data_IF_551705838381
#
_entry.id   IF_551705838381
#
_cell.length_a   1.000
_cell.length_b   1.000
_cell.length_c   1.000
_cell.angle_alpha   90.00
_cell.angle_beta   90.00
_cell.angle_gamma   90.00
#
_symmetry.space_group_name_H-M   'P 1'
#
loop_
_entity.id
_entity.type
_entity.pdbx_description
1 polymer ?
#
# COMPACT_ATOMS: atom_id res chain seq x y z
N UNK A 1 -1.06 20.36 -59.93
CA UNK A 1 -0.60 20.50 -58.23
C UNK A 1 -1.23 19.16 -57.96
N UNK A 2 -0.07 18.91 -57.00
CA UNK A 2 -0.82 17.67 -56.05
C UNK A 2 -1.31 17.91 -55.07
N UNK A 3 -2.00 17.03 -54.85
CA UNK A 3 -3.17 15.90 -53.78
C UNK A 3 -2.38 14.88 -53.34
N UNK A 4 -1.96 14.78 -52.09
CA UNK A 4 -1.31 13.68 -51.33
C UNK A 4 -2.40 13.34 -49.84
N UNK A 5 -3.00 12.64 -49.74
CA UNK A 5 -3.08 12.16 -48.71
C UNK A 5 -2.38 12.01 -47.37
N UNK A 6 -2.71 13.16 -46.39
CA UNK A 6 -2.01 12.57 -44.86
C UNK A 6 -3.15 11.40 -44.16
N UNK A 7 -2.85 10.35 -44.63
CA UNK A 7 -2.93 9.43 -43.59
C UNK A 7 -1.88 8.71 -43.15
N UNK A 8 -1.35 8.30 -42.39
CA UNK A 8 -0.01 7.42 -41.50
C UNK A 8 0.75 9.00 -40.63
N UNK A 9 0.32 9.30 -39.23
CA UNK A 9 0.47 8.21 -38.11
C UNK A 9 -0.12 8.31 -36.97
N UNK A 10 -1.22 7.77 -37.07
CA UNK A 10 -2.14 7.59 -35.65
C UNK A 10 -2.27 5.64 -35.15
N UNK A 11 -1.26 5.36 -34.93
CA UNK A 11 -1.23 4.32 -34.13
C UNK A 11 0.50 4.06 -33.59
N UNK A 12 0.30 4.69 -32.39
CA UNK A 12 1.15 3.69 -31.47
C UNK A 12 1.01 4.57 -29.66
N UNK A 13 1.43 4.03 -29.01
CA UNK A 13 1.23 5.23 -27.87
C UNK A 13 -0.15 4.94 -27.17
N UNK A 14 -0.94 3.89 -27.14
CA UNK A 14 -2.44 2.91 -26.58
C UNK A 14 -1.69 1.94 -25.66
N UNK A 15 -0.91 2.75 -24.52
CA UNK A 15 -0.73 1.82 -23.18
C UNK A 15 -1.22 2.28 -21.88
N UNK A 16 -2.60 1.15 -21.59
CA UNK A 16 -3.09 1.48 -20.59
C UNK A 16 -2.15 1.44 -19.37
N UNK A 17 -2.48 2.24 -18.57
CA UNK A 17 -2.12 1.92 -17.28
C UNK A 17 -3.58 1.30 -16.33
N UNK A 18 -2.79 -0.02 -16.61
CA UNK A 18 -3.36 -0.95 -15.97
C UNK A 18 -3.02 -1.18 -14.71
N UNK A 19 -3.74 -1.64 -13.94
CA UNK A 19 -3.36 -1.70 -13.20
C UNK A 19 -1.88 -2.34 -12.20
N UNK A 20 -0.98 -2.18 -11.67
CA UNK A 20 0.48 -2.69 -11.48
C UNK A 20 0.12 -4.25 -11.02
N UNK A 21 0.02 -5.06 -11.65
CA UNK A 21 -0.51 -6.63 -11.59
C UNK A 21 0.91 -7.04 -11.60
N UNK A 22 1.58 -7.94 -10.26
CA UNK A 22 2.34 -8.86 -10.22
C UNK A 22 2.57 -9.35 -11.75
N UNK A 23 3.19 -10.12 -12.06
CA UNK A 23 3.78 -10.67 -13.74
C UNK A 23 5.09 -11.51 -13.67
N UNK A 24 4.94 -12.61 -12.97
CA UNK A 24 6.30 -13.64 -12.88
C UNK A 24 6.94 -13.82 -14.06
N UNK A 25 6.10 -13.54 -15.06
CA UNK A 25 6.98 -13.49 -16.58
C UNK A 25 8.17 -12.28 -17.24
N UNK A 26 7.81 -11.22 -16.13
CA UNK A 26 8.46 -9.97 -16.47
C UNK A 26 9.27 -9.60 -14.62
N UNK A 27 9.35 -10.77 -14.11
CA UNK A 27 10.49 -10.99 -12.44
C UNK A 27 11.62 -9.61 -12.61
N UNK A 28 12.22 -10.85 -14.16
CA UNK A 28 13.82 -9.97 -14.13
C UNK A 28 14.11 -8.83 -14.06
N UNK A 29 13.08 -8.23 -15.09
CA UNK A 29 12.80 -7.11 -15.52
C UNK A 29 12.61 -5.88 -14.69
N UNK A 30 11.90 -6.62 -13.63
CA UNK A 30 11.01 -5.31 -12.41
C UNK A 30 12.34 -5.12 -11.32
N UNK A 31 13.62 -6.20 -11.42
CA UNK A 31 14.02 -5.99 -9.93
C UNK A 31 14.66 -4.53 -10.18
N UNK A 32 14.70 -4.21 -8.58
CA UNK A 32 14.91 -3.13 -8.13
C UNK A 32 16.30 -2.72 -8.47
N UNK A 33 16.79 -1.19 -8.80
CA UNK A 33 18.63 -0.79 -9.17
C UNK A 33 19.14 -0.98 -7.46
N UNK A 34 20.53 -1.07 -7.85
CA UNK A 34 20.96 -0.52 -6.63
C UNK A 34 20.83 0.80 -5.81
N UNK A 35 20.96 1.74 -6.33
CA UNK A 35 20.18 2.84 -5.93
C UNK A 35 19.00 2.94 -5.46
N UNK A 36 18.22 2.65 -6.41
CA UNK A 36 16.58 1.90 -5.28
C UNK A 36 16.65 1.31 -4.23
N UNK A 37 17.48 0.36 -3.97
CA UNK A 37 17.33 -0.79 -2.52
C UNK A 37 18.15 -0.02 -1.91
N UNK A 38 19.37 0.82 -2.02
CA UNK A 38 20.26 1.16 -0.83
C UNK A 38 19.18 2.59 -0.14
N UNK A 39 18.20 2.95 -1.43
CA UNK A 39 17.80 4.16 -0.79
C UNK A 39 16.83 3.72 -0.09
N UNK A 40 15.87 2.57 -0.14
CA UNK A 40 15.02 2.03 0.79
C UNK A 40 15.31 1.79 2.36
N UNK A 41 16.60 0.66 1.95
CA UNK A 41 17.27 0.01 2.84
C UNK A 41 18.01 1.21 3.93
N UNK A 42 18.28 2.24 3.89
CA UNK A 42 18.46 3.85 4.88
C UNK A 42 17.46 3.95 5.36
N UNK A 43 16.14 3.92 3.97
CA UNK A 43 14.80 4.52 4.80
C UNK A 43 14.24 3.93 6.25
N UNK A 44 14.71 2.48 5.43
CA UNK A 44 14.16 1.30 6.60
C UNK A 44 14.96 1.05 7.92
N UNK A 45 16.03 1.75 7.68
CA UNK A 45 16.92 1.78 8.74
C UNK A 45 17.09 2.85 9.88
N UNK A 46 16.23 3.90 8.82
CA UNK A 46 15.81 5.18 9.95
C UNK A 46 14.55 4.62 10.59
N UNK A 47 13.19 4.38 10.07
CA UNK A 47 12.24 3.55 10.57
C UNK A 47 12.74 2.76 11.48
N UNK A 48 13.28 1.58 11.06
CA UNK A 48 13.92 0.93 12.92
C UNK A 48 14.38 1.59 13.97
N UNK A 49 15.27 2.73 13.49
CA UNK A 49 15.50 3.78 14.51
C UNK A 49 14.23 4.43 15.17
N UNK A 50 13.52 4.63 14.89
CA UNK A 50 12.40 5.59 15.03
C UNK A 50 11.06 4.85 16.01
N UNK A 51 11.84 3.49 15.42
CA UNK A 51 10.15 2.16 16.13
C UNK A 51 10.45 1.95 17.54
N UNK A 52 11.93 2.02 17.60
CA UNK A 52 13.11 1.41 18.83
C UNK A 52 13.32 2.67 19.53
N UNK A 53 13.12 4.39 19.81
CA UNK A 53 12.99 5.54 20.11
C UNK A 53 11.55 5.66 21.50
N UNK A 54 12.21 6.62 21.98
CA UNK A 54 10.71 7.21 22.84
C UNK A 54 9.86 7.95 21.32
N UNK A 55 8.79 8.88 21.90
CA UNK A 55 8.21 9.61 21.09
C UNK A 55 8.88 10.70 20.36
N UNK A 56 9.83 11.39 21.50
CA UNK A 56 10.87 12.59 21.44
C UNK A 56 11.74 12.31 20.84
N UNK A 57 12.79 11.14 20.79
CA UNK A 57 13.40 10.55 19.89
C UNK A 57 12.81 10.36 18.85
N UNK A 58 11.85 9.45 18.91
CA UNK A 58 11.28 9.59 17.30
C UNK A 58 10.72 10.68 16.61
N UNK A 59 10.14 11.86 17.07
CA UNK A 59 9.97 13.08 16.61
C UNK A 59 10.95 13.74 16.36
N UNK A 60 11.91 13.77 16.75
CA UNK A 60 13.04 14.70 16.42
C UNK A 60 14.05 14.06 15.69
N UNK A 61 14.00 12.67 15.15
CA UNK A 61 14.35 12.03 13.89
C UNK A 61 13.82 12.28 13.02
N UNK A 62 12.06 12.05 13.00
CA UNK A 62 11.19 12.97 11.59
C UNK A 62 11.04 14.40 11.59
N UNK A 63 12.11 14.99 12.07
CA UNK A 63 12.11 16.45 12.22
C UNK A 63 10.81 16.93 12.80
N UNK A 64 10.33 16.70 13.57
CA UNK A 64 8.68 17.10 13.72
C UNK A 64 9.17 18.35 14.52
N UNK A 65 8.03 19.53 14.09
CA UNK A 65 8.32 20.92 14.45
C UNK A 65 7.83 21.62 15.94
N UNK A 66 6.94 20.49 16.56
CA UNK A 66 6.52 21.09 18.12
C UNK A 66 7.74 21.04 18.95
N UNK A 67 7.20 22.08 20.38
CA UNK A 67 8.00 21.57 21.36
C UNK A 67 7.38 21.48 22.22
N UNK A 68 7.98 19.93 22.90
CA UNK A 68 8.95 19.57 22.42
C UNK A 68 8.44 18.47 21.15
N UNK A 69 9.44 18.10 20.27
CA UNK A 69 8.73 17.53 19.17
C UNK A 69 8.49 15.73 19.52
N UNK A 70 7.65 15.44 18.75
CA UNK A 70 6.90 14.23 18.30
C UNK A 70 6.70 13.19 17.94
N UNK A 71 6.71 12.24 17.78
CA UNK A 71 6.44 10.93 16.75
C UNK A 71 4.78 10.81 17.02
N UNK A 72 4.06 11.31 17.78
CA UNK A 72 2.42 11.32 18.04
C UNK A 72 1.70 11.58 17.03
N UNK A 73 0.51 11.25 16.51
CA UNK A 73 -0.03 11.74 15.71
C UNK A 73 -0.61 13.16 16.33
N UNK A 74 -0.96 13.83 15.25
CA UNK A 74 -1.54 15.26 15.43
C UNK A 74 -3.63 14.87 15.75
N UNK A 75 -4.12 13.50 15.31
CA UNK A 75 -5.04 13.10 15.21
C UNK A 75 -5.38 12.26 16.07
N UNK A 76 -4.56 12.12 17.24
CA UNK A 76 -4.52 11.51 18.60
C UNK A 76 -5.43 11.89 19.13
N UNK A 77 -6.20 10.95 20.01
CA UNK A 77 -7.74 11.00 21.18
C UNK A 77 -7.57 10.61 22.13
N UNK A 78 -6.84 11.09 23.07
CA UNK A 78 -8.21 10.94 24.46
C UNK A 78 -9.49 11.94 24.71
N UNK A 79 -10.39 11.35 25.39
CA UNK A 79 -11.16 11.43 25.57
C UNK A 79 -11.46 13.47 26.48
N UNK A 80 -10.05 12.86 27.57
CA UNK A 80 -10.20 14.28 28.16
C UNK A 80 -9.83 15.72 27.69
N UNK A 81 -9.56 15.83 26.28
CA UNK A 81 -9.52 17.07 25.23
C UNK A 81 -10.79 17.48 24.38
N UNK A 82 -11.71 16.46 24.62
CA UNK A 82 -12.92 16.40 23.93
C UNK A 82 -12.90 16.22 22.05
N UNK A 83 -11.96 15.53 22.37
CA UNK A 83 -11.56 14.54 20.78
C UNK A 83 -12.48 14.30 20.61
N UNK A 84 -13.70 14.09 19.69
CA UNK A 84 -14.76 12.76 19.06
C UNK A 84 -14.29 12.81 16.95
N UNK A 85 -13.64 11.71 17.21
CA UNK A 85 -13.49 11.13 16.36
C UNK A 85 -14.28 11.40 15.21
N UNK A 86 -15.66 10.73 15.13
CA UNK A 86 -16.65 11.28 14.23
C UNK A 86 -17.45 12.43 13.80
N UNK A 87 -16.98 13.41 14.91
CA UNK A 87 -17.21 15.46 14.61
C UNK A 87 -15.68 15.21 13.43
N UNK A 88 -14.26 15.08 13.96
CA UNK A 88 -12.80 14.83 12.76
C UNK A 88 -12.77 14.64 11.95
N UNK A 89 -13.33 13.22 11.66
CA UNK A 89 -13.57 12.96 10.09
C UNK A 89 -14.20 13.78 9.16
N UNK A 90 -15.72 13.74 9.67
CA UNK A 90 -16.42 14.52 9.10
C UNK A 90 -15.99 16.32 8.94
N UNK A 91 -15.03 16.94 10.08
CA UNK A 91 -14.54 17.91 9.89
C UNK A 91 -14.24 17.94 8.28
N UNK A 92 -13.09 16.99 8.30
CA UNK A 92 -11.90 16.45 7.63
C UNK A 92 -13.03 16.03 5.92
N UNK A 93 -13.82 15.79 5.49
CA UNK A 93 -14.88 15.12 4.73
C UNK A 93 -14.43 13.67 4.28
N UNK A 94 -14.27 12.57 5.81
CA UNK A 94 -14.23 11.58 5.66
C UNK A 94 -15.40 10.90 5.86
N UNK A 95 -15.89 9.83 5.39
CA UNK A 95 -17.31 9.41 5.69
C UNK A 95 -17.04 7.63 5.95
N UNK A 96 -17.67 7.30 7.19
CA UNK A 96 -17.78 6.09 7.53
C UNK A 96 -18.54 5.25 6.88
N UNK A 97 -18.12 3.98 5.74
CA UNK A 97 -19.58 4.25 5.00
C UNK A 97 -19.52 2.41 5.41
N UNK A 98 -20.46 1.29 5.15
CA UNK A 98 -20.85 -0.03 5.63
C UNK A 98 -19.22 -0.45 4.27
N UNK A 99 -18.27 -1.65 5.18
CA UNK A 99 -17.49 -2.10 4.62
C UNK A 99 -18.10 -3.26 3.66
N UNK A 100 -17.31 -3.41 1.81
CA UNK A 100 -17.89 -4.77 0.94
C UNK A 100 -18.17 -5.80 1.59
N UNK A 101 -19.15 -6.32 1.42
CA UNK A 101 -19.63 -7.84 1.62
C UNK A 101 -17.96 -8.96 2.51
N UNK A 102 -17.36 -8.62 1.25
CA UNK A 102 -15.85 -9.35 1.14
C UNK A 102 -15.02 -9.06 1.99
N UNK A 103 -15.47 -8.14 2.53
CA UNK A 103 -13.97 -7.28 3.26
C UNK A 103 -13.31 -7.61 4.37
N UNK A 104 -14.14 -8.60 4.98
CA UNK A 104 -14.37 -9.71 6.30
C UNK A 104 -13.72 -11.35 5.84
N UNK A 105 -14.08 -11.57 4.40
CA UNK A 105 -13.92 -12.81 3.71
C UNK A 105 -12.30 -13.15 3.79
N UNK A 106 -11.99 -13.47 4.65
CA UNK A 106 -10.49 -14.12 4.78
C UNK A 106 -10.10 -15.35 4.15
N UNK A 107 -11.31 -15.99 3.80
CA UNK A 107 -11.18 -16.94 2.84
C UNK A 107 -11.06 -16.66 1.44
N UNK A 108 -11.88 -15.60 1.35
CA UNK A 108 -12.03 -14.83 -0.40
C UNK A 108 -10.49 -14.38 -0.63
N UNK A 109 -9.89 -13.39 0.06
CA UNK A 109 -8.93 -12.93 0.00
C UNK A 109 -7.54 -13.58 0.73
N UNK A 110 -7.68 -14.94 0.87
CA UNK A 110 -6.15 -15.96 0.84
C UNK A 110 -5.77 -15.87 2.46
N UNK A 111 -6.24 -14.90 3.32
CA UNK A 111 -5.92 -14.85 4.68
C UNK A 111 -6.16 -16.02 6.00
N UNK A 112 -6.94 -16.74 5.23
CA UNK A 112 -7.43 -18.11 6.79
C UNK A 112 -6.32 -18.94 6.75
N UNK A 113 -5.53 -18.98 5.65
CA UNK A 113 -4.25 -20.09 5.81
C UNK A 113 -3.35 -19.58 7.02
N UNK A 114 -3.27 -18.06 6.59
CA UNK A 114 -2.34 -17.28 7.32
C UNK A 114 -2.68 -17.15 8.61
N UNK A 115 -3.60 -16.89 9.35
CA UNK A 115 -4.37 -16.79 10.45
C UNK A 115 -4.25 -18.18 11.72
N UNK A 116 -4.65 -19.12 10.62
CA UNK A 116 -4.84 -21.05 11.28
C UNK A 116 -2.76 -21.08 11.35
N UNK A 117 -2.28 -20.86 10.68
CA UNK A 117 -1.19 -21.12 11.05
C UNK A 117 -0.19 -20.50 12.19
N UNK A 118 -0.52 -19.05 12.42
CA UNK A 118 0.30 -18.22 13.44
C UNK A 118 -0.59 -18.57 14.50
N UNK A 119 -1.77 -18.94 14.59
CA UNK A 119 -2.80 -19.06 15.86
C UNK A 119 -3.66 -20.24 15.23
N UNK A 120 -3.69 -21.28 15.55
CA UNK A 120 -4.01 -23.06 15.69
C UNK A 120 -5.91 -22.71 16.27
N UNK A 121 -5.82 -21.75 16.93
CA UNK A 121 -7.00 -21.49 17.60
C UNK A 121 -8.04 -20.26 17.26
N UNK A 122 -7.40 -19.68 15.87
CA UNK A 122 -7.95 -18.28 15.45
C UNK A 122 -8.89 -18.71 14.41
N UNK A 123 -10.20 -18.03 15.57
CA UNK A 123 -11.84 -17.91 13.91
C UNK A 123 -11.76 -17.22 13.59
N UNK A 124 -11.64 -16.96 12.03
CA UNK A 124 -11.54 -16.22 10.96
C UNK A 124 -13.36 -15.69 10.93
N UNK A 125 -14.24 -16.77 11.43
CA UNK A 125 -15.33 -15.93 11.46
C UNK A 125 -16.20 -15.13 12.17
N UNK A 126 -15.40 -14.68 13.49
CA UNK A 126 -15.53 -14.16 14.54
C UNK A 126 -14.74 -13.02 15.24
N UNK A 127 -15.15 -11.93 15.72
CA UNK A 127 -14.76 -11.19 16.67
C UNK A 127 -13.58 -10.06 15.76
N UNK A 128 -13.70 -10.37 14.58
CA UNK A 128 -13.05 -9.51 13.47
C UNK A 128 -14.13 -7.79 13.32
N UNK A 129 -13.43 -6.58 13.33
CA UNK A 129 -14.36 -5.94 13.27
C UNK A 129 -13.63 -5.05 11.81
N UNK A 130 -14.03 -5.05 10.48
CA UNK A 130 -13.82 -4.40 9.64
C UNK A 130 -14.57 -2.83 9.40
N UNK A 131 -13.45 -2.20 8.29
CA UNK A 131 -14.16 -0.83 8.40
C UNK A 131 -14.03 -0.42 7.21
N UNK A 132 -14.56 0.83 6.28
CA UNK A 132 -14.14 1.32 5.51
C UNK A 132 -14.66 3.03 5.32
N UNK A 133 -13.43 3.89 5.10
CA UNK A 133 -13.83 5.00 5.02
C UNK A 133 -13.83 5.74 3.65
N UNK A 134 -14.48 6.97 2.92
CA UNK A 134 -14.21 7.65 1.98
C UNK A 134 -14.36 9.07 2.10
N UNK A 135 -13.13 9.60 1.60
CA UNK A 135 -12.47 11.00 1.20
C UNK A 135 -13.81 11.61 0.23
N UNK A 136 -14.86 11.36 0.00
CA UNK A 136 -15.74 11.70 -0.26
C UNK A 136 -17.17 11.42 -0.22
N UNK A 137 -18.22 12.47 -0.61
CA UNK A 137 -19.52 11.37 -0.26
C UNK A 137 -19.97 10.99 -1.37
N UNK A 138 -20.50 9.43 -1.63
CA UNK A 138 -20.68 8.71 -2.39
C UNK A 138 -22.01 9.13 -2.85
N UNK A 139 -22.73 9.86 -1.79
CA UNK A 139 -24.17 9.91 -1.95
C UNK A 139 -24.52 10.67 -3.18
N UNK A 140 -23.55 12.12 -3.14
CA UNK A 140 -23.80 12.87 -3.60
C UNK A 140 -23.72 13.17 -5.45
N UNK A 141 -24.46 13.73 -6.03
CA UNK A 141 -24.36 13.25 -7.24
C UNK A 141 -23.27 14.24 -8.37
N UNK A 142 -22.71 14.72 -6.75
CA UNK A 142 -21.13 16.21 -7.76
C UNK A 142 -20.25 14.64 -7.96
N UNK A 143 -19.25 15.00 -9.12
CA UNK A 143 -18.45 14.41 -8.98
C UNK A 143 -17.03 14.40 -8.03
N UNK A 144 -16.23 13.48 -7.43
CA UNK A 144 -15.44 13.43 -6.39
C UNK A 144 -14.58 14.71 -6.71
N UNK A 145 -14.23 14.98 -8.19
CA UNK A 145 -13.10 16.55 -8.26
C UNK A 145 -13.36 17.82 -7.93
N UNK A 146 -15.16 17.83 -8.08
CA UNK A 146 -15.74 19.14 -7.87
C UNK A 146 -16.53 18.82 -6.46
N UNK A 147 -16.63 18.03 -5.71
CA UNK A 147 -17.06 17.66 -4.19
C UNK A 147 -15.93 18.68 -3.24
N UNK A 148 -16.67 19.79 -2.59
CA UNK A 148 -15.95 21.18 -1.65
C UNK A 148 -15.88 20.75 -0.12
N UNK A 149 -15.29 21.05 0.57
CA UNK A 149 -15.64 21.15 2.05
C UNK A 149 -14.86 22.48 2.54
N UNK A 150 -15.18 22.96 3.74
CA UNK A 150 -14.46 23.61 4.56
C UNK A 150 -14.02 23.26 5.55
N UNK A 151 -12.75 23.56 6.33
CA UNK A 151 -12.18 23.53 7.66
C UNK A 151 -12.12 24.71 8.17
N UNK A 152 -12.91 24.43 9.55
CA UNK A 152 -13.46 26.05 10.22
C UNK A 152 -11.91 26.24 10.97
N UNK A 153 -11.67 26.02 12.40
CA UNK A 153 -10.08 26.01 12.65
C UNK A 153 -9.72 25.03 12.90
N UNK A 154 -8.52 25.00 12.18
CA UNK A 154 -7.69 23.85 12.08
C UNK A 154 -6.78 23.71 10.21
N UNK A 155 -7.74 24.23 9.84
CA UNK A 155 -7.36 24.13 8.33
C UNK A 155 -6.20 24.44 8.10
N UNK A 156 -5.37 24.56 6.97
CA UNK A 156 -3.92 25.36 6.41
C UNK A 156 -3.86 26.71 6.07
N UNK A 157 -5.31 27.71 6.54
CA UNK A 157 -5.85 29.19 5.65
C UNK A 157 -6.40 28.57 4.53
N UNK A 158 -7.08 27.69 4.14
CA UNK A 158 -7.20 27.30 3.12
C UNK A 158 -9.16 27.93 2.64
N UNK A 159 -9.58 28.54 2.35
CA UNK A 159 -10.81 28.98 2.55
C UNK A 159 -11.93 27.74 1.93
N UNK A 160 -11.21 26.61 1.20
CA UNK A 160 -11.89 25.12 0.63
C UNK A 160 -10.92 24.32 0.48
N UNK A 161 -10.96 23.09 0.22
CA UNK A 161 -10.56 21.73 0.01
C UNK A 161 -11.47 20.70 -0.04
N UNK A 162 -10.64 20.33 -1.60
CA UNK A 162 -11.52 19.56 -2.13
C UNK A 162 -11.50 17.67 -2.17
N UNK A 163 -12.39 16.97 -2.19
CA UNK A 163 -12.95 15.50 -2.08
C UNK A 163 -11.60 14.77 -2.83
N UNK A 164 -10.83 14.03 -2.10
CA UNK A 164 -9.66 13.35 -3.09
C UNK A 164 -9.84 12.18 -3.26
N UNK A 165 -11.45 11.48 -3.25
CA UNK A 165 -11.55 10.14 -3.66
C UNK A 165 -10.72 9.08 -2.92
N UNK A 166 -10.35 9.31 -1.99
CA UNK A 166 -9.63 8.02 -1.22
C UNK A 166 -10.62 7.07 -0.26
N UNK A 167 -9.90 5.83 -0.62
CA UNK A 167 -10.63 4.85 0.05
C UNK A 167 -9.46 4.24 1.05
N UNK A 168 -9.94 3.64 1.90
CA UNK A 168 -9.41 2.91 3.71
C UNK A 168 -10.12 2.00 3.77
N UNK A 169 -9.85 0.83 3.74
CA UNK A 169 -10.22 -0.42 4.42
C UNK A 169 -9.76 -1.19 5.45
N UNK A 170 -9.78 -1.41 6.77
CA UNK A 170 -9.00 -2.16 7.63
C UNK A 170 -9.79 -2.70 8.75
N UNK A 171 -9.33 -3.94 8.50
CA UNK A 171 -9.50 -5.25 9.68
C UNK A 171 -9.05 -5.28 10.93
N UNK A 172 -9.43 -5.43 11.94
CA UNK A 172 -8.54 -5.19 13.21
C UNK A 172 -9.40 -6.35 13.86
N UNK A 173 -8.32 -7.84 15.08
CA UNK A 173 -8.95 -8.58 15.61
C UNK A 173 -8.08 -8.44 17.17
N UNK A 174 -9.16 -8.09 17.97
CA UNK A 174 -8.80 -6.79 19.17
C UNK A 174 -8.75 -7.60 20.36
N UNK A 175 -9.13 -9.09 20.21
CA UNK A 175 -9.80 -9.91 21.49
C UNK A 175 -8.82 -11.15 22.05
N UNK A 176 -8.23 -11.62 20.85
CA UNK A 176 -7.27 -12.89 21.16
C UNK A 176 -6.37 -12.47 21.81
N UNK A 177 -5.24 -13.49 22.06
CA UNK A 177 -4.17 -13.13 22.32
C UNK A 177 -3.28 -12.46 21.77
N UNK A 178 -3.48 -12.97 20.31
CA UNK A 178 -2.27 -12.32 19.49
C UNK A 178 -3.09 -11.10 18.64
N UNK A 179 -2.85 -10.00 19.19
CA UNK A 179 -3.64 -8.75 18.53
C UNK A 179 -3.33 -8.70 17.10
N UNK A 180 -4.69 -8.97 16.28
CA UNK A 180 -3.71 -8.53 14.71
C UNK A 180 -4.34 -6.97 14.15
N UNK A 181 -4.03 -6.46 13.14
CA UNK A 181 -4.04 -5.21 12.59
C UNK A 181 -4.13 -5.60 10.67
N UNK A 182 -4.73 -4.95 10.01
CA UNK A 182 -5.04 -5.59 8.89
C UNK A 182 -4.74 -4.35 7.34
N UNK A 183 -4.15 -3.99 7.36
CA UNK A 183 -4.60 -2.92 6.18
C UNK A 183 -5.09 -3.47 4.96
N UNK A 184 -5.71 -3.11 3.97
CA UNK A 184 -6.38 -3.38 2.90
C UNK A 184 -7.23 -2.55 1.88
N UNK A 185 -6.76 -3.07 0.78
CA UNK A 185 -7.21 -1.66 -0.58
C UNK A 185 -6.76 -0.65 -0.69
N UNK A 186 -5.88 0.06 0.60
CA UNK A 186 -5.18 1.40 0.60
C UNK A 186 -5.41 2.47 -0.39
N UNK A 187 -6.18 3.27 -0.82
CA UNK A 187 -6.37 4.17 -1.68
C UNK A 187 -6.10 5.47 -1.18
N UNK A 188 -4.49 5.76 -1.05
CA UNK A 188 -4.16 7.08 -0.68
C UNK A 188 -4.75 8.45 -1.11
N UNK A 189 -5.09 9.14 -0.24
CA UNK A 189 -5.30 10.90 -0.50
C UNK A 189 -4.88 11.39 -1.67
N UNK A 190 -3.02 10.88 -2.07
CA UNK A 190 -2.26 11.39 -2.67
C UNK A 190 -2.53 10.78 -4.66
N UNK A 191 -2.66 9.60 -4.19
CA UNK A 191 -2.78 8.59 -5.14
C UNK A 191 -4.07 9.29 -5.73
N UNK A 192 -5.65 9.22 -5.04
CA UNK A 192 -6.96 9.21 -5.24
C UNK A 192 -6.80 10.72 -5.58
N UNK A 193 -6.60 11.61 -5.22
CA UNK A 193 -6.79 12.82 -5.52
C UNK A 193 -5.74 12.99 -7.03
N UNK A 194 -4.77 12.52 -7.56
CA UNK A 194 -4.30 12.33 -8.97
C UNK A 194 -4.71 12.02 -9.66
N UNK A 195 -5.67 10.89 -9.60
CA UNK A 195 -6.33 10.30 -10.76
C UNK A 195 -7.52 10.64 -10.48
N UNK A 196 -8.26 11.45 -9.46
CA UNK A 196 -9.79 12.03 -9.71
C UNK A 196 -10.05 13.26 -9.99
N UNK A 197 -9.22 14.15 -9.75
CA UNK A 197 -8.93 15.49 -9.95
C UNK A 197 -8.43 15.59 -11.58
N UNK A 198 -8.22 14.58 -12.26
CA UNK A 198 -8.19 14.81 -13.84
C UNK A 198 -6.67 15.43 -14.21
N UNK A 199 -5.76 15.42 -12.76
CA UNK A 199 -4.28 16.56 -13.42
C UNK A 199 -3.49 15.45 -13.82
N UNK A 200 -3.83 14.14 -14.48
CA UNK A 200 -2.98 13.35 -14.86
C UNK A 200 -1.89 13.24 -13.68
N UNK A 201 -0.85 13.02 -14.69
CA UNK A 201 0.68 12.72 -13.66
C UNK A 201 1.79 14.29 -14.32
N UNK A 202 1.11 15.44 -14.95
CA UNK A 202 2.27 16.19 -15.20
C UNK A 202 1.91 16.94 -13.49
N UNK A 203 0.54 17.70 -13.29
CA UNK A 203 0.85 18.49 -11.96
C UNK A 203 0.66 17.55 -10.91
N UNK A 204 2.10 18.18 -10.21
CA UNK A 204 1.74 17.26 -8.78
C UNK A 204 1.17 17.51 -7.69
N UNK A 205 0.41 16.91 -7.22
CA UNK A 205 -0.39 16.99 -6.16
C UNK A 205 -0.03 17.62 -4.56
N UNK A 206 -0.02 19.03 -4.22
CA UNK A 206 0.76 19.83 -3.39
C UNK A 206 0.31 18.96 -2.07
N UNK A 207 1.32 19.36 -0.90
CA UNK A 207 0.95 18.69 0.60
C UNK A 207 0.02 19.37 1.00
N UNK A 208 -0.25 20.80 0.42
CA UNK A 208 -1.32 21.86 1.29
C UNK A 208 -2.49 21.71 0.40
N UNK A 209 -2.54 20.90 -0.73
CA UNK A 209 -3.83 20.65 -1.07
C UNK A 209 -4.81 19.61 -0.64
N UNK A 210 -3.98 18.62 0.13
CA UNK A 210 -4.27 17.19 0.92
C UNK A 210 -4.88 17.72 2.06
N UNK A 211 -6.27 16.88 2.42
CA UNK A 211 -6.43 17.02 3.97
C UNK A 211 -5.26 16.70 4.88
N UNK A 212 -5.17 17.55 6.12
CA UNK A 212 -4.04 16.94 7.13
C UNK A 212 -4.36 15.44 7.54
N UNK A 213 -5.75 15.34 7.71
CA UNK A 213 -6.26 13.96 8.01
C UNK A 213 -6.33 12.82 7.04
N UNK A 214 -5.34 12.35 6.97
CA UNK A 214 -5.09 11.16 5.86
C UNK A 214 -3.91 9.82 5.84
N UNK A 215 -3.65 9.88 6.84
CA UNK A 215 -3.01 8.58 7.09
C UNK A 215 -3.87 7.55 7.31
N UNK A 216 -4.24 6.60 7.24
CA UNK A 216 -4.85 5.33 7.15
C UNK A 216 -4.29 5.06 8.77
N UNK A 217 -3.15 4.78 9.34
CA UNK A 217 -2.67 4.55 10.19
C UNK A 217 -3.83 5.48 11.85
N UNK A 218 -3.98 6.35 11.31
CA UNK A 218 -5.21 6.92 12.35
C UNK A 218 -6.48 6.59 12.20
N UNK A 219 -6.91 5.84 11.28
CA UNK A 219 -8.27 5.45 11.05
C UNK A 219 -8.56 4.13 11.74
N UNK A 220 -6.94 2.93 11.22
CA UNK A 220 -7.19 2.08 12.03
C UNK A 220 -7.09 1.99 13.76
N UNK A 221 -6.32 3.12 13.85
CA UNK A 221 -6.06 3.62 15.88
C UNK A 221 -6.93 3.72 16.24
N UNK A 222 -8.14 4.30 15.62
CA UNK A 222 -8.88 4.96 16.73
C UNK A 222 -10.32 3.82 16.24
N UNK A 223 -10.38 2.47 15.66
CA UNK A 223 -10.62 1.20 15.39
C UNK A 223 -10.20 0.85 16.42
N UNK A 224 -8.71 0.63 16.72
CA UNK A 224 -8.24 -0.14 18.09
C UNK A 224 -8.40 0.00 19.49
N UNK A 225 -8.19 1.45 19.19
CA UNK A 225 -9.09 2.26 20.46
C UNK A 225 -10.26 2.00 21.06
N UNK A 226 -11.18 2.18 20.27
CA UNK A 226 -12.67 2.06 20.33
C UNK A 226 -12.92 0.63 20.71
N UNK A 227 -11.97 -0.81 20.23
CA UNK A 227 -12.31 -1.88 21.06
C UNK A 227 -12.23 -1.94 22.10
N UNK A 228 -10.68 -1.28 22.35
CA UNK A 228 -10.09 -1.62 24.03
C UNK A 228 -10.37 -0.72 25.00
N UNK A 229 -11.42 0.19 24.60
CA UNK A 229 -12.20 0.93 25.64
C UNK A 229 -12.78 0.28 27.15
N UNK A 230 -13.38 -1.10 26.66
CA UNK A 230 -13.74 -1.72 28.12
C UNK A 230 -12.41 -2.90 28.88
N UNK A 231 -11.52 -3.12 28.47
CA UNK A 231 -10.29 -4.20 28.83
C UNK A 231 -9.11 -2.68 29.78
N UNK A 232 -9.02 -1.92 29.53
CA UNK A 232 -8.02 -1.12 30.12
C UNK A 232 -6.98 -0.94 29.02
N UNK A 233 -5.66 -0.20 29.26
CA UNK A 233 -4.71 0.16 28.29
C UNK A 233 -3.72 -1.13 28.15
N UNK A 234 -3.23 -2.01 28.73
CA UNK A 234 -2.42 -2.91 28.67
C UNK A 234 -2.77 -4.28 27.89
N UNK A 235 -4.14 -3.95 27.54
CA UNK A 235 -4.79 -4.65 26.31
C UNK A 235 -4.63 -4.20 25.01
N UNK A 236 -4.64 -2.65 24.93
CA UNK A 236 -4.09 -1.88 23.63
C UNK A 236 -2.73 -2.32 23.16
N UNK A 237 -2.34 -2.42 24.04
CA UNK A 237 -0.65 -2.87 23.49
C UNK A 237 -0.32 -4.45 23.12
N UNK A 238 -1.53 -5.25 23.26
CA UNK A 238 -1.47 -6.18 22.28
C UNK A 238 -1.06 -6.85 21.02
N UNK A 239 -0.64 -6.05 20.08
CA UNK A 239 -0.59 -5.68 19.05
C UNK A 239 0.64 -6.83 18.68
N UNK A 240 0.44 -7.93 18.24
CA UNK A 240 1.24 -9.05 17.71
C UNK A 240 1.88 -9.13 16.21
N UNK A 241 0.60 -8.57 15.70
CA UNK A 241 1.08 -8.68 13.97
C UNK A 241 0.00 -7.49 12.85
N UNK A 242 1.04 -7.03 11.87
CA UNK A 242 0.36 -6.22 11.19
C UNK A 242 0.23 -6.90 9.89
N UNK A 243 -0.95 -7.01 9.02
CA UNK A 243 -0.79 -7.52 8.00
C UNK A 243 -1.28 -5.93 6.72
N UNK A 244 -0.68 -6.56 5.29
CA UNK A 244 -1.04 -5.44 4.40
C UNK A 244 -1.37 -6.31 3.70
N UNK A 245 -2.92 -6.49 2.97
CA UNK A 245 -3.43 -7.02 1.97
C UNK A 245 -3.43 -6.22 0.50
N UNK A 246 -3.29 -6.59 -0.31
CA UNK A 246 -2.82 -6.75 -1.75
C UNK A 246 -2.30 -5.86 -2.06
N UNK A 247 -0.88 -5.53 -1.27
CA UNK A 247 0.24 -4.32 -1.74
C UNK A 247 0.24 -4.29 -3.64
N UNK A 248 -0.12 -2.93 -4.39
CA UNK A 248 0.03 -3.25 -5.54
C UNK A 248 0.97 -2.07 -5.85
N UNK A 249 2.07 -1.40 -5.42
CA UNK A 249 3.34 -0.30 -5.73
C UNK A 249 4.49 -0.94 -6.27
N UNK A 250 4.20 -0.06 -7.28
CA UNK A 250 5.72 -1.02 -8.25
C UNK A 250 7.16 -0.67 -7.81
N UNK A 251 7.41 0.33 -6.66
CA UNK A 251 8.15 0.22 -5.72
C UNK A 251 8.51 -0.92 -5.01
N UNK A 252 7.64 -1.45 -4.00
CA UNK A 252 7.43 -2.51 -3.42
C UNK A 252 7.62 -3.59 -4.67
N UNK A 253 7.05 -3.56 -5.86
CA UNK A 253 7.33 -4.69 -6.76
C UNK A 253 8.83 -4.99 -7.19
N UNK A 254 9.57 -3.87 -7.30
CA UNK A 254 10.71 -3.79 -7.39
C UNK A 254 11.25 -4.53 -6.65
N UNK A 255 11.36 -4.25 -5.52
CA UNK A 255 12.03 -5.04 -4.24
C UNK A 255 11.72 -6.39 -4.14
N UNK A 256 10.88 -6.32 -4.56
CA UNK A 256 10.38 -8.07 -4.02
C UNK A 256 11.09 -9.09 -5.31
N UNK A 257 10.68 -8.22 -6.40
CA UNK A 257 11.34 -9.08 -7.66
C UNK A 257 12.90 -9.46 -7.77
N UNK A 258 14.11 -8.31 -7.18
CA UNK A 258 14.90 -8.10 -6.21
C UNK A 258 15.62 -9.45 -5.45
N UNK A 259 14.69 -9.40 -4.77
CA UNK A 259 14.82 -10.69 -3.49
C UNK A 259 14.21 -11.83 -4.10
N UNK A 260 13.38 -11.99 -4.54
CA UNK A 260 12.92 -13.33 -5.39
C UNK A 260 13.83 -13.95 -6.22
N UNK A 261 14.47 -13.00 -7.37
CA UNK A 261 15.41 -13.53 -8.14
C UNK A 261 16.72 -13.71 -7.21
N UNK A 262 17.01 -13.12 -6.64
CA UNK A 262 18.14 -12.89 -5.82
C UNK A 262 18.17 -14.90 -4.93
N UNK A 263 16.67 -15.41 -4.52
CA UNK A 263 16.56 -16.52 -3.75
C UNK A 263 16.09 -17.61 -4.89
N UNK A 264 16.59 -17.61 -6.48
CA UNK A 264 16.46 -18.49 -6.97
C UNK A 264 14.62 -18.83 -7.44
N UNK A 265 13.85 -17.73 -7.38
CA UNK A 265 12.70 -17.84 -7.45
C UNK A 265 11.68 -16.98 -8.27
N UNK A 266 11.02 -17.89 -9.03
CA UNK A 266 10.10 -16.69 -10.51
C UNK A 266 9.07 -16.11 -10.29
N UNK A 267 8.81 -16.58 -8.73
CA UNK A 267 7.36 -16.05 -8.53
C UNK A 267 7.30 -16.08 -6.54
N UNK A 268 6.35 -15.20 -6.17
CA UNK A 268 6.13 -15.35 -4.76
C UNK A 268 5.47 -16.61 -4.29
N UNK A 269 6.00 -16.91 -3.57
CA UNK A 269 5.38 -18.68 -2.90
C UNK A 269 3.82 -17.95 -2.05
N UNK A 270 3.10 -19.16 -2.29
CA UNK A 270 2.16 -19.47 -1.41
C UNK A 270 2.42 -19.25 0.23
N UNK A 271 1.68 -19.56 0.75
CA UNK A 271 1.59 -19.27 2.52
C UNK A 271 1.78 -21.07 3.17
N UNK A 272 3.22 -20.73 3.49
CA UNK A 272 3.61 -20.08 4.55
C UNK A 272 4.80 -19.60 4.06
N UNK A 273 5.57 -19.62 2.60
CA UNK A 273 6.69 -19.03 1.76
C UNK A 273 7.67 -18.75 2.48
N UNK A 274 8.17 -20.04 2.76
CA UNK A 274 9.16 -19.84 3.89
C UNK A 274 11.06 -19.55 3.33
N UNK A 275 10.72 -19.23 1.92
CA UNK A 275 11.95 -18.74 1.55
C UNK A 275 11.50 -17.10 0.52
N UNK A 276 10.32 -16.81 1.38
CA UNK A 276 9.90 -15.54 1.47
C UNK A 276 9.99 -14.74 2.46
N UNK A 277 10.82 -14.60 3.62
CA UNK A 277 10.89 -14.20 4.39
C UNK A 277 12.05 -13.53 5.12
N UNK A 278 12.22 -12.19 5.77
CA UNK A 278 12.71 -10.90 5.56
C UNK A 278 13.40 -10.47 7.12
N UNK A 279 14.05 -10.45 7.70
CA UNK A 279 14.68 -10.07 8.97
C UNK A 279 15.11 -8.84 8.79
N UNK A 280 14.29 -7.79 9.62
CA UNK A 280 14.63 -6.46 9.82
C UNK A 280 15.86 -6.41 9.73
N UNK A 281 16.69 -6.62 10.15
CA UNK A 281 18.03 -6.27 10.66
C UNK A 281 18.97 -6.64 9.82
N UNK A 282 18.28 -7.47 8.46
CA UNK A 282 19.20 -7.35 6.84
C UNK A 282 18.55 -6.43 6.00
N UNK A 283 19.86 -6.40 5.15
CA UNK A 283 19.80 -5.15 4.04
C UNK A 283 17.91 -5.36 3.26
N UNK A 284 18.20 -6.81 2.91
CA UNK A 284 16.36 -6.56 2.92
C UNK A 284 15.68 -6.27 3.39
N UNK A 285 15.59 -7.16 4.33
CA UNK A 285 14.08 -6.79 5.22
C UNK A 285 13.82 -5.03 5.82
N UNK A 286 15.51 -4.34 5.92
CA UNK A 286 15.35 -2.73 5.97
C UNK A 286 14.68 -2.71 4.74
N UNK A 287 14.92 -2.95 3.28
CA UNK A 287 14.64 -2.26 1.78
C UNK A 287 13.25 -2.43 2.23
N UNK A 288 12.41 -3.82 2.63
CA UNK A 288 11.10 -3.92 2.46
C UNK A 288 10.30 -3.23 3.78
N UNK A 289 10.84 -3.15 4.81
CA UNK A 289 10.07 -1.83 5.93
C UNK A 289 10.44 -1.01 5.25
N UNK A 290 11.29 0.13 4.44
CA UNK A 290 11.28 1.01 4.09
C UNK A 290 10.49 1.36 3.08
N UNK A 291 10.00 -0.04 2.51
CA UNK A 291 8.83 0.29 1.67
C UNK A 291 7.69 1.20 1.53
N UNK A 292 6.82 1.77 0.33
CA UNK A 292 5.66 1.93 0.36
C UNK A 292 4.27 0.94 1.19
N UNK A 293 4.63 -0.44 0.77
CA UNK A 293 3.46 -1.21 1.45
C UNK A 293 3.93 -1.79 3.19
N UNK A 294 5.19 -1.36 3.53
CA UNK A 294 4.94 -0.87 4.76
C UNK A 294 4.64 0.25 5.84
N UNK A 295 4.08 0.98 5.18
CA UNK A 295 4.03 2.62 5.38
C UNK A 295 2.97 2.27 6.60
N UNK A 296 1.89 1.72 5.87
CA UNK A 296 0.61 2.30 6.82
C UNK A 296 1.17 1.29 8.53
N UNK A 297 1.42 0.17 8.50
CA UNK A 297 2.20 -0.60 9.59
C UNK A 297 2.76 0.26 10.78
N UNK A 298 3.70 0.87 10.29
CA UNK A 298 5.18 1.55 10.35
C UNK A 298 4.48 2.64 11.12
N UNK A 299 3.26 3.65 10.76
CA UNK A 299 3.05 4.88 10.96
C UNK A 299 2.16 4.40 12.28
N UNK A 300 1.08 3.45 12.29
CA UNK A 300 0.24 2.64 13.24
C UNK A 300 1.52 2.76 14.48
N UNK A 301 2.78 2.11 14.10
CA UNK A 301 3.12 1.36 15.95
C UNK A 301 3.63 2.55 16.15
N UNK A 302 4.42 3.42 15.21
CA UNK A 302 5.22 4.63 15.46
C UNK A 302 4.50 6.16 15.83
N UNK A 303 3.86 6.47 15.54
CA UNK A 303 2.11 7.42 15.77
C UNK A 303 1.62 7.35 16.94
N UNK A 304 1.39 6.46 17.75
CA UNK A 304 0.88 5.96 18.79
C UNK A 304 1.03 5.34 19.87
N UNK A 305 2.48 5.39 20.13
CA UNK A 305 3.75 4.52 21.08
C UNK A 305 3.13 4.64 22.67
N UNK A 306 2.65 5.88 22.82
CA UNK A 306 1.95 6.01 24.36
C UNK A 306 0.31 5.07 24.53
N UNK A 307 -0.02 4.69 23.74
CA UNK A 307 -1.03 4.02 24.00
C UNK A 307 -0.11 2.18 23.63
N UNK A 308 0.55 2.36 22.63
CA UNK A 308 0.60 0.90 21.98
C UNK A 308 1.95 0.03 22.64
N UNK A 309 2.51 0.81 23.13
CA UNK A 309 4.41 0.81 23.86
C UNK A 309 5.35 1.13 22.58
N UNK A 310 6.55 1.05 22.95
CA UNK A 310 7.77 0.78 21.84
C UNK A 310 7.79 -0.24 21.72
N UNK A 311 7.49 -0.43 20.35
CA UNK A 311 7.00 -1.38 19.17
C UNK A 311 7.82 -2.18 18.05
N UNK A 312 8.77 -2.43 17.81
CA UNK A 312 9.18 -2.73 16.62
C UNK A 312 8.68 -4.17 15.75
N UNK A 313 9.49 -4.03 14.91
CA UNK A 313 9.02 -4.76 13.12
C UNK A 313 10.60 -6.17 13.50
N UNK A 314 10.21 -7.00 13.64
CA UNK A 314 11.57 -7.80 13.55
C UNK A 314 11.76 -8.60 12.16
N UNK A 315 10.53 -9.31 11.84
CA UNK A 315 10.58 -9.70 10.59
C UNK A 315 9.35 -9.53 9.76
N UNK A 316 9.36 -9.91 8.44
CA UNK A 316 8.48 -9.12 7.29
C UNK A 316 8.40 -11.18 6.48
N UNK A 317 7.34 -11.29 6.31
CA UNK A 317 6.96 -12.48 5.54
C UNK A 317 6.12 -12.04 4.27
N UNK A 318 6.58 -12.54 3.08
CA UNK A 318 5.68 -12.10 1.68
C UNK A 318 5.40 -13.12 1.09
N UNK A 319 3.62 -13.23 0.48
CA UNK A 319 3.23 -14.46 0.31
C UNK A 319 2.44 -14.11 -0.96
N UNK A 320 1.90 -14.96 -1.88
CA UNK A 320 1.25 -14.80 -3.03
C UNK A 320 0.29 -14.80 -2.76
N UNK A 321 -1.24 -13.41 -2.71
CA UNK A 321 -2.49 -13.70 -2.46
C UNK A 321 -3.34 -14.73 -3.67
N UNK A 322 -4.67 -14.63 -3.33
CA UNK A 322 -5.19 -15.02 -4.51
C UNK A 322 -5.34 -15.20 -5.61
N UNK A 323 -5.64 -15.86 -6.61
CA UNK A 323 -6.07 -15.65 -8.36
C UNK A 323 -6.99 -15.20 -8.30
N UNK A 324 -6.82 -13.10 -8.23
CA UNK A 324 -8.28 -12.80 -8.58
C UNK A 324 -8.14 -12.94 -10.32
N UNK A 325 -9.53 -12.97 -10.66
CA UNK A 325 -9.57 -12.90 -12.22
C UNK A 325 -10.58 -11.48 -12.70
N UNK A 326 -9.79 -11.51 -13.32
CA UNK A 326 -9.82 -10.19 -14.40
C UNK A 326 -10.53 -9.64 -15.52
N UNK A 327 -11.98 -10.06 -15.62
CA UNK A 327 -12.75 -10.38 -16.59
C UNK A 327 -12.60 -8.99 -18.07
N UNK A 328 -12.15 -7.96 -17.64
CA UNK A 328 -11.49 -7.08 -18.83
C UNK A 328 -10.31 -7.44 -19.17
N UNK A 329 -9.69 -8.01 -18.48
CA UNK A 329 -8.04 -8.36 -18.88
C UNK A 329 -7.89 -9.82 -19.77
N UNK A 330 -9.03 -10.74 -19.26
CA UNK A 330 -8.89 -12.11 -19.77
C UNK A 330 -7.48 -12.67 -18.80
N UNK A 331 -6.93 -12.15 -18.05
CA UNK A 331 -5.98 -12.78 -16.81
C UNK A 331 -6.10 -12.86 -15.29
N UNK A 332 -5.90 -14.36 -15.01
CA UNK A 332 -5.98 -13.74 -13.53
C UNK A 332 -4.52 -13.17 -12.70
N UNK A 333 -4.61 -12.48 -11.61
CA UNK A 333 -3.68 -11.41 -11.34
C UNK A 333 -4.03 -11.96 -9.77
N UNK A 334 -2.55 -12.23 -8.93
CA UNK A 334 -2.34 -12.26 -7.46
C UNK A 334 -1.78 -10.68 -7.32
N UNK A 335 -1.98 -10.16 -6.26
CA UNK A 335 -0.91 -9.45 -5.21
C UNK A 335 -0.13 -10.19 -4.49
N UNK A 336 0.96 -9.07 -3.80
CA UNK A 336 1.99 -9.68 -2.74
C UNK A 336 0.73 -9.17 -1.28
N UNK A 337 1.18 -10.16 -0.99
CA UNK A 337 0.03 -9.90 0.75
C UNK A 337 1.82 -10.23 1.80
N UNK A 338 1.68 -9.01 2.81
CA UNK A 338 2.66 -8.73 4.19
C UNK A 338 2.12 -9.30 4.85
N UNK A 339 2.99 -10.21 6.06
CA UNK A 339 2.77 -10.53 7.84
C UNK A 339 4.20 -9.86 7.88
N UNK A 340 3.73 -8.54 9.03
CA UNK A 340 4.50 -8.08 9.78
C UNK A 340 4.79 -8.87 11.11
N UNK A 341 5.71 -8.73 11.88
CA UNK A 341 5.70 -9.54 13.35
C UNK A 341 6.42 -8.74 13.72
N UNK A 342 5.85 -8.11 14.93
CA UNK A 342 5.69 -7.07 16.13
C UNK A 342 5.86 -7.18 17.64
N UNK A 343 6.93 -7.04 17.39
CA UNK A 343 7.32 -7.27 19.40
C UNK A 343 7.66 -5.97 19.81
N UNK A 344 7.32 -5.86 21.11
CA UNK A 344 7.74 -4.79 22.35
C UNK A 344 9.45 -4.53 22.13
N UNK A 345 9.81 -3.61 21.92
CA UNK A 345 11.49 -3.18 22.60
C UNK A 345 12.14 -3.49 23.79
N UNK A 346 13.18 -4.78 24.08
CA UNK A 346 13.00 -4.74 25.22
C UNK A 346 13.68 -3.12 25.91
N UNK A 347 13.78 -3.00 27.12
CA UNK A 347 13.62 -2.15 27.78
C UNK A 347 15.56 -1.98 27.92
N UNK A 348 16.76 -2.39 27.58
CA UNK A 348 17.57 -2.21 27.32
C UNK A 348 18.21 -2.11 25.96
N UNK A 349 17.12 -2.22 24.66
CA UNK A 349 17.12 -1.80 23.45
C UNK A 349 16.20 -0.38 23.01
N UNK A 350 15.97 0.18 23.62
CA UNK A 350 14.95 1.23 23.54
C UNK A 350 16.05 2.66 23.40
N UNK A 351 16.22 2.83 22.07
CA UNK A 351 17.25 4.11 22.12
C UNK A 351 16.81 5.51 23.16
N UNK A 352 17.45 5.88 23.78
CA UNK A 352 17.71 7.21 24.75
C UNK A 352 17.62 7.96 23.70
N UNK A 353 16.88 9.37 24.25
CA UNK A 353 16.62 10.53 23.56
C UNK A 353 17.67 10.82 23.00
N UNK A 354 18.16 11.89 21.41
CA UNK A 354 19.18 12.28 21.39
C UNK A 354 19.28 13.84 21.85
N UNK A 355 20.56 14.45 22.21
CA UNK A 355 20.92 15.33 23.25
C UNK A 355 20.04 16.37 22.45
N UNK A 356 19.61 17.92 23.33
CA UNK A 356 18.60 18.72 22.99
C UNK A 356 19.35 19.58 21.84
N UNK A 357 20.47 19.38 21.61
CA UNK A 357 21.25 19.76 20.20
C UNK A 357 21.54 19.00 19.00
N UNK A 358 20.71 17.58 19.43
CA UNK A 358 21.43 17.23 18.57
C UNK A 358 20.28 17.68 17.30
N UNK A 359 20.70 17.46 15.62
CA UNK A 359 20.19 17.84 14.62
C UNK A 359 20.34 16.47 13.43
N UNK A 360 19.05 15.71 12.94
CA UNK A 360 18.80 14.93 12.81
C UNK A 360 19.74 14.92 11.18
N UNK A 361 20.33 13.41 10.66
CA UNK A 361 20.72 13.91 9.45
C UNK A 361 20.64 14.23 8.84
N UNK A 362 21.02 14.63 6.93
CA UNK A 362 20.07 15.30 6.37
C UNK A 362 19.16 14.65 5.82
N UNK A 363 18.04 14.82 5.25
CA UNK A 363 16.76 13.83 5.10
C UNK A 363 17.58 12.97 3.62
N UNK A 364 17.14 11.58 3.08
CA UNK A 364 17.31 11.52 2.21
C UNK A 364 16.98 11.95 0.70
N UNK A 365 17.26 12.14 -0.47
CA UNK A 365 17.23 12.76 -1.66
C UNK A 365 15.62 12.17 -2.24
N UNK A 366 14.84 12.97 -2.75
CA UNK A 366 14.23 12.07 -3.47
C UNK A 366 14.40 10.40 -3.92
N UNK A 367 13.70 9.92 -4.00
CA UNK A 367 13.68 8.08 -4.27
C UNK A 367 14.36 7.95 -5.45
N UNK A 368 14.84 6.94 -5.91
CA UNK A 368 15.22 6.90 -7.46
C UNK A 368 13.66 6.43 -7.96
N UNK A 369 13.23 6.80 -9.15
CA UNK A 369 12.13 6.73 -9.96
C UNK A 369 12.28 4.76 -9.91
N UNK A 370 10.99 4.11 -9.94
CA UNK A 370 11.06 2.81 -10.05
C UNK A 370 10.96 2.13 -11.57
N UNK A 371 11.56 1.31 -11.68
CA UNK A 371 11.76 0.45 -12.64
C UNK A 371 10.68 0.01 -13.29
N UNK A 372 9.95 0.51 -14.09
CA UNK A 372 8.72 0.36 -15.17
C UNK A 372 9.33 -0.53 -16.10
N UNK A 373 8.19 -1.49 -16.79
CA UNK A 373 8.42 -2.09 -18.17
C UNK A 373 7.92 -0.98 -18.41
N UNK A 374 9.22 -0.67 -19.75
CA UNK A 374 8.83 0.84 -20.36
C UNK A 374 8.43 -0.78 -21.59
N UNK A 375 7.60 -0.29 -22.70
CA UNK A 375 7.63 -0.78 -24.11
C UNK A 375 9.21 -0.78 -24.59
N UNK A 376 9.01 -1.99 -25.56
CA UNK A 376 10.14 -2.55 -26.22
C UNK A 376 9.56 -1.55 -27.10
N UNK A 377 10.75 -0.33 -27.35
CA UNK A 377 10.98 0.62 -28.64
C UNK A 377 11.59 -0.14 -30.00
N UNK A 378 10.28 -0.64 -30.55
CA UNK A 378 10.27 -1.33 -31.92
C UNK A 378 12.08 -0.90 -32.31
N UNK A 379 13.04 -2.08 -32.72
CA UNK A 379 13.89 -1.87 -32.76
C UNK A 379 13.91 -1.69 -34.40
N UNK A 380 14.86 -0.68 -34.93
CA UNK A 380 14.72 -0.30 -36.38
C UNK A 380 14.94 -1.74 -36.85
N UNK A 381 14.32 -2.31 -37.61
CA UNK A 381 14.18 -3.15 -38.55
C UNK A 381 15.16 -3.88 -39.07
N UNK A 382 16.34 -4.55 -38.29
CA UNK A 382 17.70 -5.07 -38.81
C UNK A 382 17.12 -6.27 -39.90
N UNK A 383 17.12 -5.57 -41.10
CA UNK A 383 16.75 -6.76 -42.31
C UNK A 383 17.84 -8.27 -42.30
N UNK A 384 17.29 -9.36 -41.25
CA UNK A 384 17.48 -10.18 -41.11
C UNK A 384 17.67 -11.29 -42.54
N UNK A 385 18.59 -11.64 -42.94
CA UNK A 385 19.04 -12.54 -44.60
C UNK A 385 17.86 -13.62 -44.37
N UNK A 386 17.20 -13.53 -45.56
CA UNK A 386 15.99 -14.54 -45.85
C UNK A 386 16.37 -16.26 -46.10
N UNK A 387 16.19 -16.66 -44.63
CA UNK A 387 16.51 -17.95 -44.72
C UNK A 387 14.98 -18.69 -44.90
N UNK A 388 14.96 -19.18 -46.20
CA UNK A 388 13.68 -20.37 -46.38
C UNK A 388 13.81 -21.62 -45.25
N UNK A 389 12.73 -21.32 -44.63
CA UNK A 389 11.93 -22.81 -44.27
C UNK A 389 11.70 -23.73 -44.96
N UNK A 390 11.73 -25.44 -44.44
CA UNK A 390 11.85 -26.50 -44.99
C UNK A 390 10.02 -26.23 -44.10
N UNK A 391 9.06 -27.73 -45.09
CA UNK A 391 8.17 -27.29 -44.60
C UNK A 391 7.74 -28.34 -43.45
N UNK A 392 6.40 -28.46 -42.73
CA UNK A 392 6.31 -29.35 -41.68
C UNK A 392 5.91 -30.58 -42.00
N UNK A 393 6.30 -31.78 -41.43
CA UNK A 393 5.89 -32.94 -41.81
C UNK A 393 4.48 -33.44 -41.00
N UNK A 394 3.86 -34.08 -42.14
CA UNK A 394 2.66 -34.37 -41.76
C UNK A 394 1.94 -35.55 -40.65
N UNK A 395 0.77 -35.74 -40.29
CA UNK A 395 0.37 -36.29 -39.13
C UNK A 395 1.02 -35.95 -37.64
N UNK A 396 0.50 -35.16 -37.03
CA UNK A 396 0.46 -35.24 -35.60
C UNK A 396 -1.22 -35.20 -34.78
N UNK A 397 -1.59 -36.58 -34.54
CA UNK A 397 -3.13 -36.88 -34.21
C UNK A 397 -3.42 -35.75 -33.13
N UNK A 398 -5.26 -35.55 -33.49
CA UNK A 398 -5.71 -34.25 -32.80
C UNK A 398 -6.23 -35.32 -31.62
N UNK A 399 -5.94 -34.86 -30.31
CA UNK A 399 -6.40 -36.10 -29.05
C UNK A 399 -8.21 -34.88 -28.66
N UNK A 400 -9.13 -35.11 -28.91
CA UNK A 400 -10.06 -34.64 -28.73
C UNK A 400 -10.54 -33.93 -27.13
N UNK A 401 -10.57 -32.61 -26.90
CA UNK A 401 -10.98 -32.03 -25.55
C UNK A 401 -12.60 -32.41 -24.86
N UNK A 402 -12.39 -32.72 -23.82
CA UNK A 402 -13.87 -33.05 -23.50
C UNK A 402 -14.02 -31.49 -22.79
N UNK A 403 -15.67 -31.29 -22.87
CA UNK A 403 -16.40 -30.40 -22.89
C UNK A 403 -16.74 -30.13 -21.26
N UNK A 404 -16.28 -28.79 -20.78
CA UNK A 404 -17.05 -28.82 -19.59
C UNK A 404 -18.42 -28.16 -19.42
N UNK A 405 -19.62 -27.98 -18.87
CA UNK A 405 -20.69 -26.96 -19.22
C UNK A 405 -20.71 -25.62 -18.58
N UNK A 406 -21.06 -24.14 -19.49
CA UNK A 406 -21.00 -23.23 -19.42
C UNK A 406 -22.20 -22.79 -18.41
N UNK A 407 -21.58 -21.98 -17.48
CA UNK A 407 -22.54 -21.58 -16.73
C UNK A 407 -22.47 -20.13 -16.68
N UNK A 408 -23.58 -19.48 -16.94
CA UNK A 408 -23.91 -18.02 -17.61
C UNK A 408 -24.58 -16.99 -16.44
N UNK A 409 -23.31 -16.24 -15.75
CA UNK A 409 -23.92 -14.90 -15.00
C UNK A 409 -23.83 -13.48 -16.07
N UNK A 410 -24.93 -13.14 -15.99
CA UNK A 410 -24.84 -11.38 -16.62
C UNK A 410 -24.98 -10.43 -15.80
N UNK A 411 -23.84 -9.92 -15.89
CA UNK A 411 -23.20 -8.77 -15.60
C UNK A 411 -23.23 -7.15 -16.84
N UNK A 412 -24.05 -6.60 -16.33
CA UNK A 412 -23.51 -5.14 -17.09
C UNK A 412 -22.92 -3.89 -16.13
N UNK A 413 -22.00 -3.52 -16.83
CA UNK A 413 -21.38 -2.06 -16.56
C UNK A 413 -21.15 -1.12 -17.56
N UNK A 414 -21.48 -0.17 -17.67
CA UNK A 414 -21.13 1.16 -18.30
C UNK A 414 -19.74 2.05 -18.32
N UNK A 415 -19.12 2.43 -19.28
CA UNK A 415 -17.52 2.90 -19.26
C UNK A 415 -17.24 4.47 -18.42
N UNK A 416 -16.42 5.18 -18.81
CA UNK A 416 -15.52 5.25 -19.69
C UNK A 416 -14.78 6.75 -18.85
N UNK A 417 -13.82 7.33 -18.64
CA UNK A 417 -12.21 6.89 -19.72
C UNK A 417 -11.09 7.63 -19.54
N UNK A 418 -9.61 7.47 -20.19
CA UNK A 418 -8.67 8.51 -19.99
C UNK A 418 -7.65 8.66 -19.33
N UNK A 419 -6.58 8.51 -20.21
CA UNK A 419 -5.06 8.57 -19.16
C UNK A 419 -3.93 9.42 -18.95
N UNK A 420 -2.94 9.39 -18.26
CA UNK A 420 -1.86 9.92 -18.48
C UNK A 420 -0.09 9.57 -17.95
N UNK A 421 0.99 10.16 -18.24
CA UNK A 421 1.88 9.10 -17.78
C UNK A 421 3.04 10.34 -16.77
N UNK A 422 4.04 9.78 -15.65
CA UNK A 422 4.34 9.96 -14.37
C UNK A 422 5.93 10.62 -14.22
N UNK A 423 5.88 11.48 -13.42
CA UNK A 423 6.95 11.55 -12.74
C UNK A 423 6.71 11.59 -10.81
N UNK A 424 7.65 11.64 -10.19
CA UNK A 424 7.56 11.50 -8.62
C UNK A 424 8.41 12.41 -7.84
N UNK A 425 8.26 12.92 -6.60
CA UNK A 425 8.64 13.32 -5.08
C UNK A 425 8.15 12.93 -4.09
N UNK A 426 8.88 12.55 -2.59
CA UNK A 426 8.32 12.55 -1.77
C UNK A 426 9.03 13.52 -0.93
N UNK A 427 8.40 13.80 0.19
CA UNK A 427 9.05 14.33 1.33
C UNK A 427 8.38 13.99 2.55
N UNK A 428 8.80 13.65 3.20
CA UNK A 428 8.20 12.93 4.75
C UNK A 428 8.17 14.19 5.42
N UNK A 429 6.67 15.25 5.73
CA UNK A 429 5.74 16.37 6.22
C UNK A 429 4.74 16.17 6.58
#
# INVERSE_FOLDING_TARGET
>A
MKLQPLLVVAALCMQLVGALDWDPANIIKLQASDAQHTFYERSGNDIVCALMSTDLGAGKQQRDTRDPPSARSEFYGHRKDGFNWQVKTKQWYWFSVDPHTSACDFNYWGWSPVFHYLDSNFNTGQGWQCKRWLHYDEKSTVPVKDQKYKIGRGGRGKDAYVATGAEYNHAIHPYNSDGWVLFQQSFSTRAAARLKWGRGNQDAVLDTELPNLRQESDFLYNTWQAAHHKGGQDDAKRVKWCGVANADDLVTYNLLARYLVARGLSDLEPWPAPRSQYLTNTPEGRALLGSPAARNCMLFLLQHKDTLGIKYITNIRVFRGPDLARPKLLKTVHFPQFVFEVQDVPPNLVKADPAPDWVPPPAPGPPPPPVSLQPANPQPGISGPANSQPDPPPNAQVIPRQTVPDVNHKVSHEGSDKNFVRVHTFRIA
#
